data_IF_000053091909
#
_entry.id   IF_000053091909
#
_cell.length_a   1.000
_cell.length_b   1.000
_cell.length_c   1.000
_cell.angle_alpha   90.00
_cell.angle_beta   90.00
_cell.angle_gamma   90.00
#
_symmetry.space_group_name_H-M   'P 1'
#
loop_
_entity.id
_entity.type
_entity.pdbx_description
1 polymer ?
#
# COMPACT_ATOMS: atom_id res chain seq x y z
N UNK A 1 -3.47 13.97 -24.67
CA UNK A 1 -2.74 14.91 -23.75
C UNK A 1 -2.05 13.52 -22.10
N UNK A 2 -1.16 13.09 -22.74
CA UNK A 2 -1.12 11.96 -21.10
C UNK A 2 0.18 12.70 -20.48
N UNK A 3 -0.14 12.78 -19.05
CA UNK A 3 0.51 12.93 -18.05
C UNK A 3 1.20 11.52 -17.91
N UNK A 4 2.45 11.66 -18.26
CA UNK A 4 3.35 10.32 -18.21
C UNK A 4 4.15 10.56 -16.42
N UNK A 5 3.87 10.06 -15.70
CA UNK A 5 4.07 9.38 -14.27
C UNK A 5 5.64 9.67 -14.32
N UNK A 6 6.46 10.21 -14.37
CA UNK A 6 8.26 10.02 -14.05
C UNK A 6 8.41 8.85 -13.12
N UNK A 7 8.48 7.82 -13.08
CA UNK A 7 8.79 7.11 -11.99
C UNK A 7 10.45 7.70 -11.54
N UNK A 8 10.69 8.12 -10.18
CA UNK A 8 12.17 8.41 -10.09
C UNK A 8 13.40 7.18 -10.23
N UNK A 9 14.46 8.10 -10.62
CA UNK A 9 15.62 7.02 -10.65
C UNK A 9 15.87 6.14 -9.60
N UNK A 10 15.97 5.09 -9.62
CA UNK A 10 16.48 4.12 -8.83
C UNK A 10 17.62 4.47 -7.53
N UNK A 11 17.95 5.69 -7.94
CA UNK A 11 19.20 6.25 -7.33
C UNK A 11 19.46 6.99 -5.74
N UNK A 12 17.91 6.49 -5.47
CA UNK A 12 17.81 7.84 -4.31
C UNK A 12 17.33 6.73 -3.07
N UNK A 13 17.54 5.91 -2.64
CA UNK A 13 17.58 5.10 -1.08
C UNK A 13 17.95 6.13 -0.15
N UNK A 14 18.00 7.32 0.11
CA UNK A 14 17.99 8.01 1.22
C UNK A 14 16.66 8.22 2.13
N UNK A 15 16.80 7.55 2.94
CA UNK A 15 15.86 7.63 3.96
C UNK A 15 14.75 8.60 3.60
N UNK A 16 15.52 9.64 3.61
CA UNK A 16 14.60 11.29 3.46
C UNK A 16 13.71 11.33 2.35
N UNK A 17 14.28 10.58 1.03
CA UNK A 17 13.58 10.88 0.01
C UNK A 17 12.39 9.86 0.12
N UNK A 18 12.39 8.76 0.62
CA UNK A 18 11.24 7.73 1.04
C UNK A 18 10.15 8.71 1.97
N UNK A 19 10.43 9.28 3.00
CA UNK A 19 9.65 10.22 3.93
C UNK A 19 9.66 11.70 3.34
N UNK A 20 9.69 11.85 2.18
CA UNK A 20 9.85 12.80 1.76
C UNK A 20 8.02 12.80 0.66
N UNK A 21 8.02 11.78 0.04
CA UNK A 21 6.80 11.00 -0.65
C UNK A 21 5.95 10.38 0.34
N UNK A 22 6.05 9.83 1.08
CA UNK A 22 5.21 9.70 2.56
C UNK A 22 4.74 10.86 3.17
N UNK A 23 5.02 11.94 2.96
CA UNK A 23 4.73 13.08 4.14
C UNK A 23 3.60 13.99 2.96
N UNK A 24 3.68 13.73 1.40
CA UNK A 24 3.11 14.59 0.23
C UNK A 24 1.87 13.85 0.06
N UNK A 25 1.80 12.10 0.00
CA UNK A 25 0.48 10.99 0.43
C UNK A 25 -0.31 11.70 1.73
N UNK A 26 0.46 12.82 2.55
CA UNK A 26 -1.25 12.82 3.65
C UNK A 26 -1.82 13.52 3.52
N UNK A 27 -1.48 14.63 2.07
CA UNK A 27 -1.96 15.64 1.50
C UNK A 27 -3.72 15.05 0.38
N UNK A 28 -2.76 14.06 0.24
CA UNK A 28 -3.78 13.40 -0.99
C UNK A 28 -5.75 13.06 -0.05
N UNK A 29 -5.74 13.22 0.58
CA UNK A 29 -6.89 12.27 1.59
C UNK A 29 -7.03 10.74 1.60
N UNK A 30 -6.20 10.25 1.31
CA UNK A 30 -5.82 8.41 2.25
C UNK A 30 -4.73 8.09 2.62
N UNK A 31 -5.28 7.17 3.66
CA UNK A 31 -4.41 6.86 4.85
C UNK A 31 -3.69 6.06 4.22
N UNK A 32 -2.10 6.05 4.30
CA UNK A 32 -1.27 4.86 4.44
C UNK A 32 -1.22 3.96 5.48
N UNK A 33 -1.26 2.65 5.15
CA UNK A 33 -1.16 1.73 6.35
C UNK A 33 0.33 0.97 5.71
N UNK A 34 0.90 0.62 7.16
CA UNK A 34 2.40 -0.41 7.14
C UNK A 34 2.12 -1.41 6.88
N UNK A 35 3.09 -2.54 6.76
CA UNK A 35 2.74 -3.62 6.55
C UNK A 35 2.14 -4.34 7.65
N UNK A 36 2.24 -3.88 8.39
CA UNK A 36 1.51 -4.08 10.18
C UNK A 36 -0.01 -4.20 10.28
N UNK A 37 -0.10 -3.04 9.75
CA UNK A 37 -1.86 -3.03 9.62
C UNK A 37 -2.40 -3.64 8.81
N UNK A 38 -1.65 -4.02 7.57
CA UNK A 38 -2.37 -4.41 6.46
C UNK A 38 -2.28 -6.02 7.02
N UNK A 39 -1.31 -6.78 7.67
CA UNK A 39 -1.39 -8.37 8.07
C UNK A 39 -2.43 -8.30 9.19
N UNK A 40 -2.61 -7.27 9.92
CA UNK A 40 -3.62 -7.73 11.15
C UNK A 40 -5.36 -7.59 10.80
N UNK A 41 -5.00 -6.86 9.76
CA UNK A 41 -6.76 -6.29 9.10
C UNK A 41 -6.94 -7.90 8.54
N UNK A 42 -6.04 -7.99 7.79
CA UNK A 42 -6.40 -9.64 7.34
C UNK A 42 -6.20 -10.80 7.75
N UNK A 43 -6.66 -10.53 9.46
CA UNK A 43 -5.63 -11.90 9.84
C UNK A 43 -4.69 -12.69 9.48
N UNK A 44 -3.11 -11.81 9.37
CA UNK A 44 -2.33 -12.65 8.90
C UNK A 44 -2.19 -13.23 7.84
N UNK A 45 -3.69 -12.72 6.60
CA UNK A 45 -3.56 -13.23 5.61
C UNK A 45 -3.87 -15.41 5.75
N UNK A 46 -4.87 -15.00 6.41
CA UNK A 46 -5.78 -16.30 6.68
C UNK A 46 -6.49 -16.43 5.76
N UNK A 47 -6.50 -17.92 5.46
CA UNK A 47 -7.41 -18.28 4.45
C UNK A 47 -9.16 -18.11 3.97
N UNK A 48 -9.37 -18.42 5.52
CA UNK A 48 -11.25 -17.52 6.03
C UNK A 48 -11.40 -15.96 5.47
N UNK A 49 -9.99 -15.29 5.31
CA UNK A 49 -10.32 -13.82 4.83
C UNK A 49 -9.70 -13.59 2.78
N UNK A 50 -9.72 -15.43 2.73
CA UNK A 50 -9.23 -15.03 1.30
C UNK A 50 -10.69 -14.73 0.72
N UNK A 51 -10.83 -13.73 -0.60
CA UNK A 51 -11.60 -14.03 -1.62
C UNK A 51 -11.98 -14.51 -2.83
N UNK A 52 -10.30 -14.74 -3.27
CA UNK A 52 -10.72 -15.26 -4.46
C UNK A 52 -9.04 -15.10 -4.90
N UNK A 53 -8.38 -16.32 -5.68
CA UNK A 53 -7.07 -15.98 -6.43
C UNK A 53 -6.98 -16.07 -7.68
N UNK A 54 -5.89 -15.33 -8.01
CA UNK A 54 -5.94 -15.36 -10.12
C UNK A 54 -4.92 -14.59 -10.49
N UNK A 55 -5.25 -14.17 -11.53
CA UNK A 55 -3.38 -12.88 -12.42
C UNK A 55 -3.12 -12.39 -11.66
N UNK A 56 -4.16 -11.77 -11.05
CA UNK A 56 -4.16 -10.17 -9.96
C UNK A 56 -3.81 -10.54 -8.65
N UNK A 57 -3.09 -11.88 -8.78
CA UNK A 57 -2.87 -11.95 -7.24
C UNK A 57 -3.95 -12.80 -6.33
N UNK A 58 -3.63 -12.98 -4.90
CA UNK A 58 -4.70 -12.89 -3.97
C UNK A 58 -5.21 -11.83 -2.87
N UNK A 59 -6.78 -11.97 -3.04
CA UNK A 59 -7.71 -11.21 -2.39
C UNK A 59 -8.04 -11.33 -1.59
N UNK A 60 -7.79 -10.33 -0.59
CA UNK A 60 -8.56 -10.77 0.98
C UNK A 60 -9.41 -9.71 1.48
N UNK A 61 -10.30 -10.13 2.37
CA UNK A 61 -10.81 -9.41 2.85
C UNK A 61 -10.59 -8.91 3.90
N UNK A 62 -10.83 -7.09 4.49
CA UNK A 62 -9.82 -6.58 5.55
C UNK A 62 -10.85 -6.33 6.68
N UNK A 63 -10.67 -6.52 7.76
CA UNK A 63 -11.56 -5.72 9.05
C UNK A 63 -10.86 -4.59 9.99
N UNK A 64 -11.29 -3.26 9.62
CA UNK A 64 -10.93 -1.97 9.87
C UNK A 64 -11.78 -1.24 10.84
N UNK A 65 -11.39 -1.51 12.02
CA UNK A 65 -12.23 -0.81 13.18
C UNK A 65 -11.39 1.08 13.31
N UNK A 66 -12.92 0.93 13.37
CA UNK A 66 -12.52 2.96 12.95
C UNK A 66 -12.62 3.71 14.50
#
# INVERSE_FOLDING_TARGET
MATARRSPPAAIFSPNVITLWRLEEGNLGFKLYDFYDIKDATNNFSSESLLGKGGFGSVYKCYYEY
#
